data_IF_050097130258
#
_entry.id   IF_050097130258
#
_cell.length_a   1.000
_cell.length_b   1.000
_cell.length_c   1.000
_cell.angle_alpha   90.00
_cell.angle_beta   90.00
_cell.angle_gamma   90.00
#
_symmetry.space_group_name_H-M   'P 1'
#
loop_
_entity.id
_entity.type
_entity.pdbx_description
1 polymer ?
#
# COMPACT_ATOMS: atom_id res chain seq x y z
N UNK A 1 -17.53 14.39 24.57
CA UNK A 1 -16.98 13.45 23.59
C UNK A 1 -18.06 12.49 23.50
N UNK A 2 -18.49 12.47 22.35
CA UNK A 2 -19.77 11.68 22.06
C UNK A 2 -19.71 10.30 21.15
N UNK A 3 -19.82 9.39 21.45
CA UNK A 3 -20.31 8.25 20.24
C UNK A 3 -19.39 7.42 19.63
N UNK A 4 -18.19 7.21 20.35
CA UNK A 4 -17.16 6.44 20.03
C UNK A 4 -17.23 4.84 20.65
N UNK A 5 -17.93 4.60 21.95
CA UNK A 5 -18.31 3.74 22.97
C UNK A 5 -19.11 2.63 22.33
N UNK A 6 -20.14 2.89 21.13
CA UNK A 6 -20.78 2.48 20.76
C UNK A 6 -20.51 1.15 19.86
N UNK A 7 -19.42 1.88 19.03
CA UNK A 7 -19.11 0.82 17.84
C UNK A 7 -18.23 -0.48 18.12
N UNK A 8 -16.98 -0.29 19.24
CA UNK A 8 -16.55 -1.30 19.79
C UNK A 8 -17.14 -2.59 20.14
N UNK A 9 -18.19 -2.11 21.44
CA UNK A 9 -19.02 -2.61 21.85
C UNK A 9 -19.93 -3.66 20.75
N UNK A 10 -20.82 -3.16 19.79
CA UNK A 10 -21.31 -3.53 18.36
C UNK A 10 -20.88 -4.69 17.67
N UNK A 11 -18.88 -4.34 18.00
CA UNK A 11 -18.60 -5.60 17.27
C UNK A 11 -17.84 -5.66 17.74
N UNK A 12 -17.46 -6.39 18.90
CA UNK A 12 -16.83 -7.19 19.35
C UNK A 12 -15.70 -6.55 19.34
N UNK A 13 -15.04 -5.60 19.06
CA UNK A 13 -14.00 -5.16 18.68
C UNK A 13 -12.67 -4.12 19.59
N UNK A 14 -11.47 -4.37 20.06
CA UNK A 14 -11.20 -3.19 21.29
C UNK A 14 -11.10 -1.90 20.78
N UNK A 15 -11.03 -0.94 21.65
CA UNK A 15 -11.31 0.27 21.24
C UNK A 15 -10.34 1.18 20.77
N UNK A 16 -9.23 0.40 21.32
CA UNK A 16 -7.75 1.19 20.61
C UNK A 16 -8.08 0.83 18.80
N UNK A 17 -8.12 -0.35 18.68
CA UNK A 17 -8.20 -0.93 17.28
C UNK A 17 -9.16 0.04 16.16
N UNK A 18 -10.27 0.07 17.01
CA UNK A 18 -11.70 0.98 16.62
C UNK A 18 -10.96 2.68 16.33
N UNK A 19 -10.21 2.79 17.40
CA UNK A 19 -9.75 4.13 17.23
C UNK A 19 -8.59 4.77 15.76
N UNK A 20 -8.13 3.25 15.69
CA UNK A 20 -7.05 3.41 15.18
C UNK A 20 -7.51 3.44 13.31
N UNK A 21 -8.70 2.21 13.25
CA UNK A 21 -9.28 2.36 11.83
C UNK A 21 -10.05 3.87 11.44
N UNK A 22 -10.73 4.27 12.40
CA UNK A 22 -11.20 5.74 12.05
C UNK A 22 -10.40 7.23 12.11
N UNK A 23 -9.27 6.60 12.59
CA UNK A 23 -7.67 7.72 12.57
C UNK A 23 -7.79 7.28 11.12
N UNK A 24 -7.53 5.98 10.63
CA UNK A 24 -7.38 5.87 9.33
C UNK A 24 -7.72 6.24 8.15
N UNK A 25 -9.17 5.99 8.59
CA UNK A 25 -10.65 6.07 7.42
C UNK A 25 -10.20 8.33 7.07
N UNK A 26 -10.10 8.93 8.14
CA UNK A 26 -10.30 10.27 7.91
C UNK A 26 -9.05 10.52 7.16
N UNK A 27 -7.21 10.15 7.50
CA UNK A 27 -6.73 10.14 6.47
C UNK A 27 -6.67 9.67 5.29
N UNK A 28 -7.25 8.75 4.84
CA UNK A 28 -6.53 7.82 3.60
C UNK A 28 -8.13 7.85 3.03
N UNK A 29 -9.35 8.19 3.57
CA UNK A 29 -10.33 8.15 2.51
C UNK A 29 -10.87 6.15 3.05
N UNK A 30 -10.20 5.26 3.32
CA UNK A 30 -10.41 3.88 2.61
C UNK A 30 -9.85 3.20 4.38
N UNK A 31 -11.19 2.06 4.68
CA UNK A 31 -10.69 1.13 6.09
C UNK A 31 -10.01 0.27 5.40
N UNK A 32 -9.80 -0.14 4.24
CA UNK A 32 -9.30 -1.31 3.67
C UNK A 32 -7.75 -1.48 4.30
N UNK A 33 -6.97 -2.79 4.39
CA UNK A 33 -6.02 -2.28 4.86
C UNK A 33 -5.24 -2.47 3.17
N UNK A 34 -4.38 -0.58 3.60
CA UNK A 34 -3.74 -0.50 2.56
C UNK A 34 -2.50 -1.72 2.12
N UNK A 35 -2.59 -1.81 0.68
CA UNK A 35 -1.29 -2.75 0.30
C UNK A 35 0.04 -2.61 0.93
N UNK A 36 0.42 -3.82 1.63
CA UNK A 36 1.95 -3.28 2.49
C UNK A 36 2.72 -2.69 1.61
N UNK A 37 3.25 -1.04 1.89
CA UNK A 37 3.96 -0.65 1.26
C UNK A 37 5.44 -2.08 0.81
N UNK A 38 5.36 -2.65 -0.63
CA UNK A 38 5.83 -3.30 -0.85
C UNK A 38 7.00 -3.55 -0.68
N UNK A 39 7.59 -4.54 -0.61
CA UNK A 39 9.66 -4.56 -1.02
C UNK A 39 9.73 -3.50 -2.18
N UNK A 40 10.63 -2.57 -1.49
CA UNK A 40 11.04 -1.44 -2.40
C UNK A 40 11.22 -2.30 -3.79
N UNK A 41 10.96 -2.01 -5.01
CA UNK A 41 11.38 -2.52 -6.73
C UNK A 41 12.99 -2.45 -5.85
N UNK A 42 14.04 -3.45 -6.86
CA UNK A 42 15.00 -3.47 -6.80
C UNK A 42 15.97 -2.44 -7.85
N UNK A 43 15.52 -1.65 -8.66
CA UNK A 43 14.90 -1.30 -9.62
C UNK A 43 14.38 0.05 -9.38
N UNK A 44 14.94 1.24 -9.69
CA UNK A 44 14.11 2.25 -9.99
C UNK A 44 13.24 1.88 -11.10
N UNK A 45 11.85 3.19 -11.70
CA UNK A 45 11.22 3.13 -12.77
C UNK A 45 12.25 3.45 -14.00
N UNK A 46 13.72 4.80 -13.71
CA UNK A 46 13.98 5.16 -14.70
C UNK A 46 14.86 4.16 -15.11
N UNK A 47 15.54 3.18 -14.43
CA UNK A 47 16.37 2.60 -14.29
C UNK A 47 15.55 1.29 -15.16
N UNK A 48 14.48 0.61 -14.93
CA UNK A 48 13.73 -0.04 -16.18
C UNK A 48 13.41 0.73 -17.16
N UNK A 49 13.12 1.49 -17.15
CA UNK A 49 13.10 2.76 -18.44
C UNK A 49 14.03 2.57 -19.59
N UNK A 50 15.21 2.92 -18.95
CA UNK A 50 16.58 2.83 -19.56
C UNK A 50 16.86 1.33 -19.62
N UNK A 51 16.56 0.15 -19.45
CA UNK A 51 16.75 -1.12 -19.83
C UNK A 51 16.07 -1.37 -21.07
N UNK A 52 14.26 -1.10 -20.73
CA UNK A 52 13.61 -1.18 -22.12
C UNK A 52 14.08 -0.63 -22.90
N UNK A 53 14.84 0.24 -23.14
CA UNK A 53 14.77 0.95 -24.05
C UNK A 53 16.04 0.50 -24.78
N UNK A 54 17.30 0.65 -23.98
CA UNK A 54 18.25 -0.15 -24.84
C UNK A 54 18.24 -1.56 -25.06
N UNK A 55 17.29 -2.32 -24.74
CA UNK A 55 17.16 -4.03 -24.97
C UNK A 55 16.38 -3.37 -26.53
N UNK A 56 15.28 -2.29 -26.36
CA UNK A 56 14.66 -2.19 -27.70
C UNK A 56 15.58 -1.90 -28.72
N UNK A 57 16.71 -0.82 -28.38
CA UNK A 57 17.70 -0.21 -29.84
C UNK A 57 18.57 -1.15 -29.88
N UNK A 58 19.04 -1.89 -28.97
CA UNK A 58 20.22 -2.69 -29.12
C UNK A 58 19.76 -4.22 -28.48
N UNK A 59 18.96 -5.01 -29.64
CA UNK A 59 18.43 -6.92 -29.37
C UNK A 59 19.61 -7.43 -29.34
N UNK A 60 20.47 -7.46 -28.07
CA UNK A 60 21.34 -8.44 -27.86
C UNK A 60 20.35 -10.21 -27.41
N UNK A 61 20.63 -10.96 -28.32
CA UNK A 61 19.60 -12.38 -27.92
C UNK A 61 20.38 -12.27 -26.69
N UNK A 62 19.81 -12.38 -25.28
CA UNK A 62 19.92 -12.91 -24.37
C UNK A 62 19.74 -14.52 -24.22
N UNK A 63 20.27 -14.97 -24.77
CA UNK A 63 20.15 -16.84 -25.09
C UNK A 63 20.87 -17.17 -23.53
N UNK A 64 19.38 -17.73 -22.89
CA UNK A 64 19.69 -19.18 -22.55
C UNK A 64 18.08 -19.50 -21.59
#
# INVERSE_FOLDING_TARGET
MGKTKELPQKFNIPSFTTGSIIRKFKTCGTAANLPDHGRQPKISSRALSNLVRTAKKTPRVTGS
#
